data_IF_850932757037
#
_entry.id   IF_850932757037
#
_cell.length_a   1.000
_cell.length_b   1.000
_cell.length_c   1.000
_cell.angle_alpha   90.00
_cell.angle_beta   90.00
_cell.angle_gamma   90.00
#
_symmetry.space_group_name_H-M   'P 1'
#
loop_
_entity.id
_entity.type
_entity.pdbx_description
1 polymer ?
#
# COMPACT_ATOMS: atom_id res chain seq x y z
N UNK A 1 -1.31 0.91 -13.58
CA UNK A 1 -2.73 0.94 -13.90
C UNK A 1 -3.17 -0.19 -13.11
N UNK A 2 -4.46 0.10 -12.76
CA UNK A 2 -5.33 -0.95 -11.26
C UNK A 2 -5.95 -2.15 -12.24
N UNK A 3 -6.08 -3.18 -11.39
CA UNK A 3 -6.75 -4.55 -11.66
C UNK A 3 -8.21 -4.03 -10.60
N UNK A 4 -8.76 -2.93 -10.43
CA UNK A 4 -10.26 -2.74 -9.37
C UNK A 4 -11.44 -3.44 -9.68
N UNK A 5 -11.38 -4.48 -9.12
CA UNK A 5 -12.99 -5.00 -9.52
C UNK A 5 -13.37 -6.49 -10.74
N UNK A 6 -11.85 -6.41 -11.25
CA UNK A 6 -11.72 -7.64 -12.40
C UNK A 6 -11.03 -8.94 -11.76
N UNK A 7 -11.47 -10.29 -12.97
CA UNK A 7 -10.71 -11.22 -12.39
C UNK A 7 -9.38 -11.47 -13.29
N UNK A 8 -8.82 -12.25 -12.66
CA UNK A 8 -7.36 -12.40 -13.23
C UNK A 8 -7.47 -13.23 -14.36
N UNK A 9 -6.89 -13.49 -15.47
CA UNK A 9 -7.21 -14.42 -16.81
C UNK A 9 -6.80 -16.17 -16.11
N UNK A 10 -7.37 -17.08 -16.29
CA UNK A 10 -6.86 -18.31 -16.02
C UNK A 10 -5.48 -18.57 -15.66
N UNK A 11 -5.01 -18.17 -16.87
CA UNK A 11 -3.56 -18.36 -17.41
C UNK A 11 -3.13 -17.25 -18.27
N UNK A 12 -1.78 -16.96 -17.53
CA UNK A 12 -1.13 -15.61 -18.11
C UNK A 12 0.46 -15.47 -17.82
N UNK A 13 1.14 -14.46 -18.35
CA UNK A 13 2.84 -14.50 -18.28
C UNK A 13 3.22 -13.30 -17.89
N UNK A 14 3.67 -13.09 -16.54
CA UNK A 14 4.30 -11.69 -16.43
C UNK A 14 5.84 -11.71 -15.68
N UNK A 15 6.21 -10.76 -16.10
CA UNK A 15 8.01 -11.10 -16.05
C UNK A 15 8.52 -12.56 -15.84
N UNK A 16 9.13 -13.04 -15.44
CA UNK A 16 9.93 -14.44 -15.41
C UNK A 16 8.34 -15.40 -14.98
N UNK A 17 7.56 -14.71 -14.61
CA UNK A 17 6.52 -15.98 -14.15
C UNK A 17 4.94 -16.31 -15.20
N UNK A 18 4.75 -17.15 -14.85
CA UNK A 18 3.32 -17.76 -15.35
C UNK A 18 2.05 -18.49 -14.22
N UNK A 19 1.36 -17.49 -14.23
CA UNK A 19 -0.04 -18.15 -13.24
C UNK A 19 -0.65 -19.16 -13.87
N UNK A 20 -1.31 -20.00 -13.15
CA UNK A 20 -2.04 -21.25 -13.71
C UNK A 20 -3.09 -21.51 -12.54
N UNK A 21 -4.34 -21.15 -12.89
CA UNK A 21 -5.64 -21.03 -12.28
C UNK A 21 -5.54 -19.76 -11.20
N UNK A 22 -5.18 -19.06 -11.83
CA UNK A 22 -5.18 -17.19 -11.21
C UNK A 22 -6.53 -16.48 -11.41
N UNK A 23 -7.53 -16.92 -12.08
CA UNK A 23 -9.05 -16.95 -11.75
C UNK A 23 -10.00 -17.13 -10.51
N UNK A 24 -9.09 -18.26 -10.22
CA UNK A 24 -9.60 -19.26 -8.82
C UNK A 24 -9.17 -18.15 -7.43
N UNK A 25 -8.56 -16.84 -7.62
CA UNK A 25 -7.82 -16.12 -6.81
C UNK A 25 -8.66 -14.84 -6.43
N UNK A 26 -9.95 -14.31 -5.42
CA UNK A 26 -10.05 -13.13 -4.81
C UNK A 26 -8.35 -12.07 -5.18
N UNK A 27 -8.86 -11.72 -5.98
CA UNK A 27 -8.25 -10.45 -5.71
C UNK A 27 -8.91 -9.06 -5.90
N UNK A 28 -9.05 -7.95 -5.57
CA UNK A 28 -9.89 -6.89 -5.16
C UNK A 28 -9.03 -5.88 -5.48
N UNK A 29 -7.59 -5.58 -5.94
CA UNK A 29 -6.92 -4.40 -6.49
C UNK A 29 -5.85 -5.11 -6.78
N UNK A 30 -5.26 -4.71 -7.72
CA UNK A 30 -3.51 -5.12 -8.52
C UNK A 30 -2.94 -3.81 -9.28
N UNK A 31 -2.05 -3.77 -8.56
CA UNK A 31 -1.30 -2.67 -9.16
C UNK A 31 0.64 -3.77 -10.18
N UNK A 32 0.33 -3.33 -11.68
CA UNK A 32 1.91 -3.52 -12.15
C UNK A 32 2.29 -2.38 -12.67
N UNK A 33 3.72 -2.50 -12.77
CA UNK A 33 4.87 -2.02 -14.23
C UNK A 33 5.82 -2.59 -14.50
N UNK A 34 6.63 -2.82 -15.61
CA UNK A 34 7.29 -3.26 -16.34
C UNK A 34 7.88 -2.31 -17.38
N UNK A 35 9.31 -2.43 -17.23
CA UNK A 35 10.82 -1.79 -17.54
C UNK A 35 11.10 -2.96 -18.53
N UNK A 36 12.25 -2.33 -19.17
CA UNK A 36 13.66 -3.29 -19.84
C UNK A 36 13.82 -4.35 -18.99
N UNK A 37 14.16 -3.88 -17.97
CA UNK A 37 15.21 -4.42 -16.93
C UNK A 37 14.02 -5.18 -15.52
N UNK A 38 13.36 -4.49 -14.78
CA UNK A 38 12.30 -4.58 -14.17
C UNK A 38 10.96 -4.97 -14.18
N UNK A 39 10.46 -5.71 -13.53
CA UNK A 39 8.90 -5.75 -13.57
C UNK A 39 8.58 -5.94 -12.38
N UNK A 40 7.39 -5.27 -11.62
CA UNK A 40 6.49 -5.31 -10.64
C UNK A 40 5.07 -5.66 -10.51
N UNK A 41 4.85 -6.70 -10.03
CA UNK A 41 3.10 -7.18 -9.89
C UNK A 41 2.94 -7.15 -8.44
N UNK A 42 1.65 -6.45 -7.93
CA UNK A 42 0.97 -6.61 -6.49
C UNK A 42 -0.26 -6.53 -6.97
N UNK A 43 -0.46 -7.82 -5.75
CA UNK A 43 -2.29 -8.47 -5.74
C UNK A 43 -2.31 -7.85 -4.64
N UNK A 44 -4.03 -7.36 -4.01
CA UNK A 44 -4.03 -7.38 -2.77
C UNK A 44 -5.76 -7.95 -2.77
N UNK A 45 -6.33 -7.71 -1.55
CA UNK A 45 -7.38 -8.26 -0.98
C UNK A 45 -7.88 -7.70 0.20
N UNK A 46 -8.69 -7.09 0.89
CA UNK A 46 -9.08 -6.74 2.09
C UNK A 46 -10.60 -7.29 2.61
N UNK A 47 -9.92 -7.92 3.87
CA UNK A 47 -11.02 -8.71 4.92
C UNK A 47 -11.98 -7.83 5.54
N UNK A 48 -13.22 -8.13 5.68
CA UNK A 48 -13.91 -7.21 7.00
C UNK A 48 -13.14 -7.59 8.63
N UNK A 49 -13.95 -6.73 9.69
CA UNK A 49 -13.16 -7.05 10.98
C UNK A 49 -13.46 -8.73 11.56
N UNK A 50 -14.89 -9.14 11.03
CA UNK A 50 -15.38 -10.49 11.19
C UNK A 50 -14.57 -11.56 11.09
N UNK A 51 -13.90 -11.46 9.82
CA UNK A 51 -12.98 -12.65 9.11
C UNK A 51 -11.37 -12.74 10.09
N UNK A 52 -11.24 -14.11 9.84
CA UNK A 52 -9.84 -14.21 10.63
C UNK A 52 -8.72 -13.71 9.86
N UNK A 53 -9.07 -13.35 8.63
CA UNK A 53 -7.64 -12.69 7.86
C UNK A 53 -7.50 -11.39 8.07
N UNK A 54 -8.80 -10.75 8.69
CA UNK A 54 -8.93 -9.48 8.88
C UNK A 54 -8.12 -8.25 8.35
N UNK A 55 -8.23 -7.29 7.30
CA UNK A 55 -7.54 -6.10 7.45
C UNK A 55 -6.89 -6.16 5.74
N UNK A 56 -5.53 -5.77 5.74
CA UNK A 56 -5.79 -6.06 4.18
C UNK A 56 -4.31 -6.99 3.88
N UNK A 57 -4.09 -7.81 2.75
CA UNK A 57 -3.34 -8.50 2.32
C UNK A 57 -2.61 -8.16 0.85
N UNK A 58 -1.61 -8.23 0.68
CA UNK A 58 -0.54 -7.82 -0.24
C UNK A 58 0.21 -9.23 -0.65
N UNK A 59 0.48 -9.75 -2.21
CA UNK A 59 1.24 -10.35 -2.64
C UNK A 59 1.63 -9.69 -3.73
N UNK A 60 3.33 -9.44 -3.72
CA UNK A 60 3.90 -8.62 -4.73
C UNK A 60 5.46 -9.06 -5.41
N UNK A 61 5.10 -9.35 -6.60
CA UNK A 61 6.46 -9.83 -6.92
C UNK A 61 7.74 -9.05 -7.76
N UNK A 62 8.35 -8.88 -7.47
CA UNK A 62 9.61 -7.68 -7.91
C UNK A 62 10.75 -8.77 -8.93
N UNK A 63 10.37 -8.15 -10.11
CA UNK A 63 11.33 -9.53 -11.31
C UNK A 63 12.08 -8.73 -11.75
N UNK A 64 13.56 -9.09 -12.40
CA UNK A 64 14.59 -8.13 -12.76
C UNK A 64 15.46 -9.21 -13.88
N UNK A 65 15.96 -8.71 -14.80
CA UNK A 65 16.67 -9.19 -16.13
C UNK A 65 18.19 -9.14 -15.42
N UNK A 66 19.19 -10.26 -14.99
CA UNK A 66 20.37 -10.02 -14.64
C UNK A 66 21.44 -9.92 -16.52
N UNK A 67 22.06 -9.46 -16.64
CA UNK A 67 23.01 -8.68 -15.53
C UNK A 67 22.45 -6.93 -15.29
N UNK A 68 21.85 -6.72 -16.44
CA UNK A 68 20.99 -5.59 -16.92
C UNK A 68 20.62 -4.35 -15.08
N UNK A 69 19.34 -5.28 -14.55
CA UNK A 69 18.77 -5.46 -13.05
C UNK A 69 19.39 -5.57 -11.70
N UNK A 70 20.71 -5.88 -12.25
CA UNK A 70 21.39 -6.45 -10.48
C UNK A 70 21.29 -5.51 -9.79
N UNK A 71 21.63 -4.19 -9.89
CA UNK A 71 22.27 -3.18 -8.33
C UNK A 71 20.42 -2.97 -8.11
N UNK A 72 19.36 -2.80 -8.72
CA UNK A 72 18.27 -2.82 -8.42
C UNK A 72 17.53 -4.09 -7.54
N UNK A 73 18.26 -5.17 -8.15
CA UNK A 73 17.59 -6.77 -7.32
C UNK A 73 18.06 -6.39 -6.47
N UNK A 74 19.69 -6.01 -6.06
CA UNK A 74 20.52 -6.06 -4.96
C UNK A 74 20.17 -5.50 -3.93
N UNK A 75 19.79 -3.88 -4.36
CA UNK A 75 19.17 -3.01 -3.54
C UNK A 75 18.01 -3.56 -3.09
N UNK A 76 16.87 -4.02 -3.63
CA UNK A 76 15.60 -3.95 -3.02
C UNK A 76 15.53 -5.02 -2.18
N UNK A 77 16.24 -6.66 -2.53
CA UNK A 77 16.76 -7.53 -1.69
C UNK A 77 17.04 -6.97 -0.44
N UNK A 78 18.00 -6.04 -0.11
CA UNK A 78 18.72 -5.69 0.50
C UNK A 78 17.83 -4.81 1.29
N UNK A 79 17.33 -3.57 0.66
CA UNK A 79 16.02 -3.17 1.86
C UNK A 79 14.93 -4.05 2.63
N UNK A 80 14.60 -4.81 2.49
CA UNK A 80 13.56 -5.94 3.05
C UNK A 80 14.52 -6.59 3.81
N UNK A 81 15.63 -7.10 3.70
CA UNK A 81 16.42 -7.67 4.21
C UNK A 81 16.88 -7.36 5.88
N UNK A 82 17.45 -5.49 5.44
CA UNK A 82 17.99 -5.21 6.69
C UNK A 82 17.30 -5.43 8.20
N UNK A 83 15.69 -5.47 7.65
CA UNK A 83 14.81 -5.90 8.97
C UNK A 83 14.37 -6.97 9.60
N UNK A 84 15.17 -7.98 8.42
CA UNK A 84 14.88 -9.92 8.71
C UNK A 84 15.23 -10.00 10.23
N UNK A 85 13.74 -10.56 10.61
CA UNK A 85 13.97 -11.16 12.10
C UNK A 85 14.41 -12.49 12.16
N UNK A 86 15.81 -13.43 13.17
CA UNK A 86 16.48 -14.34 12.86
C UNK A 86 15.45 -15.62 13.55
N UNK A 87 14.71 -15.16 14.28
CA UNK A 87 13.43 -16.11 14.72
C UNK A 87 12.03 -16.06 14.42
N UNK A 88 11.20 -15.67 13.25
CA UNK A 88 10.02 -15.57 13.20
C UNK A 88 9.01 -16.73 13.44
N UNK A 89 8.20 -16.76 14.23
CA UNK A 89 6.79 -17.80 14.46
C UNK A 89 6.00 -16.71 13.28
N UNK A 90 5.54 -17.71 12.39
CA UNK A 90 4.41 -17.65 11.55
C UNK A 90 2.89 -18.37 12.10
N UNK A 91 1.94 -17.36 12.14
CA UNK A 91 0.48 -18.12 12.94
C UNK A 91 0.11 -19.56 12.24
N UNK A 92 -0.33 -20.25 13.04
CA UNK A 92 -0.55 -21.70 12.47
C UNK A 92 0.12 -22.52 11.87
N UNK A 93 1.20 -21.89 11.67
CA UNK A 93 2.90 -23.29 11.03
C UNK A 93 3.74 -23.23 12.28
N UNK A 94 4.22 -22.29 12.32
CA UNK A 94 5.19 -22.27 13.64
C UNK A 94 6.18 -21.44 13.45
N UNK A 95 7.84 -21.73 13.37
CA UNK A 95 9.21 -21.05 13.04
C UNK A 95 8.56 -21.38 11.98
N UNK A 96 9.17 -20.07 11.23
CA UNK A 96 9.49 -19.50 9.79
C UNK A 96 10.50 -20.49 9.15
N UNK A 97 10.06 -21.37 8.16
CA UNK A 97 10.84 -22.24 6.80
C UNK A 97 10.61 -22.21 5.76
N UNK A 98 11.77 -22.43 5.01
CA UNK A 98 11.76 -22.48 3.58
C UNK A 98 10.50 -22.83 2.72
N UNK A 99 10.14 -23.84 3.66
CA UNK A 99 8.46 -24.12 2.60
C UNK A 99 7.61 -23.60 2.91
N UNK A 100 7.17 -22.26 3.48
CA UNK A 100 5.96 -21.67 3.81
C UNK A 100 5.95 -20.45 2.59
N UNK A 101 4.75 -21.19 2.14
CA UNK A 101 4.28 -19.98 0.70
C UNK A 101 5.60 -20.25 0.06
N UNK A 102 6.47 -21.75 -0.15
CA UNK A 102 7.21 -21.44 -1.45
C UNK A 102 6.45 -21.66 -2.51
N UNK A 103 6.25 -21.04 -3.79
CA UNK A 103 5.51 -21.10 -4.68
C UNK A 103 5.76 -21.99 -6.00
N UNK A 104 7.09 -22.62 -6.15
CA UNK A 104 7.84 -22.32 -7.09
C UNK A 104 8.80 -23.50 -7.01
N UNK A 105 9.22 -25.05 -7.90
CA UNK A 105 9.50 -25.57 -8.34
C UNK A 105 11.07 -24.69 -9.08
N UNK A 106 12.20 -24.89 -8.20
CA UNK A 106 13.30 -24.21 -8.61
C UNK A 106 14.18 -25.20 -9.97
N UNK A 107 14.21 -24.40 -10.90
CA UNK A 107 14.58 -24.87 -12.05
C UNK A 107 16.09 -24.86 -12.04
N UNK A 108 16.97 -26.06 -12.59
CA UNK A 108 18.30 -26.55 -12.32
C UNK A 108 19.21 -25.07 -12.84
N UNK A 109 19.90 -24.88 -11.51
CA UNK A 109 20.96 -23.40 -11.34
C UNK A 109 20.81 -22.17 -10.78
N UNK A 110 19.32 -22.34 -10.42
CA UNK A 110 18.52 -21.50 -9.56
C UNK A 110 19.15 -21.45 -7.88
N UNK A 111 19.19 -20.45 -7.30
CA UNK A 111 18.98 -20.35 -5.89
C UNK A 111 18.36 -20.01 -5.29
N UNK A 112 17.83 -20.38 -3.89
CA UNK A 112 16.81 -19.72 -2.84
C UNK A 112 17.31 -19.17 -1.84
N UNK A 113 16.68 -18.18 -1.31
CA UNK A 113 16.84 -17.78 -0.01
C UNK A 113 15.59 -17.37 0.21
N UNK A 114 15.20 -17.19 1.91
CA UNK A 114 13.77 -16.63 2.17
C UNK A 114 14.39 -15.92 4.18
N UNK A 115 13.34 -15.39 3.95
CA UNK A 115 13.47 -14.40 5.02
C UNK A 115 12.41 -14.21 5.45
N UNK A 116 12.08 -13.65 7.06
CA UNK A 116 10.81 -12.51 7.38
C UNK A 116 11.15 -11.68 8.05
N UNK A 117 10.13 -10.36 8.45
CA UNK A 117 10.21 -9.16 8.84
C UNK A 117 9.35 -9.51 10.02
N UNK A 118 7.80 -10.33 9.79
CA UNK A 118 7.21 -10.68 10.92
C UNK A 118 6.70 -11.83 10.67
N UNK A 119 5.53 -12.29 11.66
CA UNK A 119 4.97 -13.92 11.46
C UNK A 119 3.84 -13.03 10.09
N UNK A 120 3.90 -12.78 9.62
CA UNK A 120 3.11 -12.03 8.27
C UNK A 120 3.63 -11.04 7.76
N UNK A 121 4.99 -11.28 7.40
CA UNK A 121 5.77 -10.59 6.51
C UNK A 121 6.98 -11.52 5.86
N UNK A 122 6.70 -12.28 5.17
CA UNK A 122 7.09 -13.25 4.54
C UNK A 122 8.12 -12.96 3.14
N UNK A 123 9.36 -13.43 2.80
CA UNK A 123 9.99 -13.15 1.89
C UNK A 123 10.92 -14.28 1.25
N UNK A 124 10.78 -14.48 -0.08
CA UNK A 124 11.63 -15.48 -0.95
C UNK A 124 11.98 -15.10 -2.12
N UNK A 125 13.99 -15.23 -2.10
CA UNK A 125 14.27 -14.68 -3.17
C UNK A 125 14.84 -15.77 -3.80
N UNK A 126 14.57 -15.62 -5.23
CA UNK A 126 15.17 -16.56 -6.12
C UNK A 126 15.95 -15.68 -7.11
N UNK A 127 17.31 -16.71 -7.74
CA UNK A 127 18.02 -15.96 -8.36
C UNK A 127 18.42 -17.07 -9.43
N UNK A 128 18.81 -16.87 -10.59
CA UNK A 128 19.47 -17.48 -11.53
C UNK A 128 20.52 -16.77 -12.84
N UNK A 129 20.93 -17.23 -13.57
CA UNK A 129 21.79 -16.36 -14.41
C UNK A 129 21.93 -15.07 -14.74
N UNK A 130 20.38 -15.21 -15.80
CA UNK A 130 19.75 -14.22 -16.63
C UNK A 130 18.41 -13.29 -15.66
N UNK A 131 18.46 -13.71 -14.73
CA UNK A 131 17.02 -13.53 -13.86
C UNK A 131 16.85 -13.63 -12.25
N UNK A 132 16.29 -12.40 -11.49
CA UNK A 132 16.30 -12.31 -10.12
C UNK A 132 14.66 -12.19 -9.93
N UNK A 133 13.97 -12.79 -8.91
CA UNK A 133 12.83 -12.45 -8.58
C UNK A 133 12.74 -12.27 -7.07
N UNK A 134 12.36 -11.51 -6.52
CA UNK A 134 11.83 -11.59 -5.29
C UNK A 134 10.22 -11.84 -4.94
N UNK A 135 9.44 -12.37 -3.87
CA UNK A 135 8.14 -12.52 -3.74
C UNK A 135 7.80 -12.20 -2.14
N UNK A 136 7.35 -10.83 -2.27
CA UNK A 136 6.95 -10.67 -0.48
C UNK A 136 5.30 -11.22 -0.62
N UNK A 137 5.04 -11.52 0.88
CA UNK A 137 3.56 -12.05 1.00
C UNK A 137 3.42 -11.92 2.66
N UNK A 138 2.44 -10.73 2.04
CA UNK A 138 2.06 -9.87 3.63
C UNK A 138 0.56 -9.79 4.15
N UNK A 139 0.05 -9.99 5.44
CA UNK A 139 -1.23 -10.16 5.56
C UNK A 139 -1.10 -9.36 7.03
N UNK A 140 -2.20 -8.45 7.17
CA UNK A 140 -2.66 -8.15 8.91
C UNK A 140 -3.21 -9.22 9.53
N UNK A 141 -3.73 -9.66 8.95
CA UNK A 141 -4.54 -10.72 9.84
C UNK A 141 -4.14 -12.34 9.55
N UNK A 142 -4.43 -13.29 10.54
CA UNK A 142 -4.94 -14.70 10.12
C UNK A 142 -3.57 -15.32 10.40
N UNK A 143 -3.52 -16.16 9.37
CA UNK A 143 -2.45 -17.61 9.71
C UNK A 143 -2.41 -17.14 7.86
N UNK A 144 -0.75 -17.20 7.72
CA UNK A 144 -0.48 -16.56 5.89
C UNK A 144 -0.47 -17.88 5.28
N UNK A 145 -0.68 -19.27 5.79
CA UNK A 145 -0.53 -20.50 4.95
C UNK A 145 -2.32 -20.66 4.50
N UNK A 146 -3.26 -20.26 5.26
CA UNK A 146 -4.49 -20.29 4.70
C UNK A 146 -5.59 -19.25 4.36
N UNK A 147 -4.17 -18.72 4.40
CA UNK A 147 -5.21 -16.85 3.81
C UNK A 147 -5.53 -17.23 2.38
N UNK A 148 -6.96 -16.79 1.93
CA UNK A 148 -7.52 -16.54 0.26
C UNK A 148 -6.55 -16.17 -0.44
N UNK A 149 -6.10 -15.04 0.06
CA UNK A 149 -5.01 -14.77 -1.23
C UNK A 149 -3.74 -15.36 -1.08
N UNK A 150 -3.23 -15.35 -0.36
CA UNK A 150 -1.62 -15.66 -0.19
C UNK A 150 -1.82 -17.61 -0.55
N UNK A 151 -2.69 -18.35 0.33
CA UNK A 151 -2.54 -19.48 0.06
C UNK A 151 -3.12 -20.03 -1.34
N UNK A 152 -3.85 -18.77 -1.49
CA UNK A 152 -4.56 -19.65 -3.13
C UNK A 152 -3.79 -19.26 -4.47
N UNK A 153 -2.86 -18.05 -4.05
CA UNK A 153 -2.20 -17.30 -5.18
C UNK A 153 -0.90 -18.26 -4.94
N UNK A 154 0.04 -19.19 -4.09
CA UNK A 154 0.86 -19.50 -4.04
C UNK A 154 1.14 -20.76 -5.24
N UNK A 155 -0.14 -21.76 -5.36
CA UNK A 155 0.19 -23.19 -5.83
C UNK A 155 0.15 -22.41 -7.32
N UNK A 156 -0.60 -20.96 -7.27
CA UNK A 156 -1.04 -21.00 -9.35
C UNK A 156 0.38 -20.54 -9.86
N UNK A 157 1.28 -20.25 -9.33
CA UNK A 157 2.75 -19.43 -9.64
C UNK A 157 3.69 -20.58 -9.94
N UNK A 158 4.24 -19.96 -11.31
CA UNK A 158 5.45 -20.94 -11.89
C UNK A 158 6.32 -20.27 -12.33
N UNK A 159 7.69 -20.21 -12.40
CA UNK A 159 8.86 -19.51 -12.74
C UNK A 159 9.32 -20.18 -14.29
N UNK A 160 9.37 -19.23 -15.35
CA UNK A 160 9.79 -20.13 -16.55
C UNK A 160 10.80 -19.56 -17.04
N UNK A 161 11.63 -20.63 -16.93
CA UNK A 161 13.65 -19.49 -17.00
C UNK A 161 13.57 -19.18 -18.32
N UNK A 162 13.97 -17.89 -18.80
CA UNK A 162 14.28 -17.31 -19.62
C UNK A 162 13.00 -16.32 -20.23
N UNK A 163 11.88 -16.60 -19.58
CA UNK A 163 10.94 -15.45 -19.85
C UNK A 163 11.50 -14.65 -19.61
N UNK A 164 9.99 -13.39 -20.19
CA UNK A 164 10.14 -12.41 -19.90
C UNK A 164 8.98 -11.31 -20.27
N UNK A 165 7.49 -11.80 -19.57
CA UNK A 165 6.50 -10.86 -20.81
C UNK A 165 6.29 -9.84 -19.85
N UNK A 166 6.10 -8.70 -20.32
CA UNK A 166 6.01 -7.52 -20.36
C UNK A 166 4.49 -7.12 -20.50
N UNK A 167 3.58 -7.70 -20.99
CA UNK A 167 2.20 -7.33 -21.52
C UNK A 167 1.29 -7.15 -20.06
N UNK A 168 0.66 -6.33 -20.09
CA UNK A 168 -0.17 -6.35 -18.48
C UNK A 168 -0.88 -7.93 -18.79
N UNK A 169 -1.30 -8.15 -17.31
CA UNK A 169 -1.98 -9.52 -16.98
C UNK A 169 -3.87 -9.46 -17.76
N UNK A 170 -3.60 -10.65 -18.65
CA UNK A 170 -4.91 -10.40 -19.56
C UNK A 170 -6.48 -10.65 -18.56
N UNK A 171 -7.36 -9.88 -19.08
CA UNK A 171 -8.37 -9.70 -17.83
C UNK A 171 -9.95 -10.44 -18.68
N UNK A 172 -10.45 -10.81 -17.56
CA UNK A 172 -11.55 -11.27 -18.24
C UNK A 172 -12.72 -10.63 -17.25
N UNK A 173 -13.48 -10.36 -18.26
CA UNK A 173 -14.85 -9.89 -17.27
C UNK A 173 -15.17 -11.24 -16.80
N UNK A 174 -15.64 -11.00 -15.47
CA UNK A 174 -16.09 -12.34 -14.99
C UNK A 174 -17.25 -13.14 -15.84
N UNK A 175 -17.54 -14.16 -16.23
CA UNK A 175 -18.41 -14.54 -17.11
C UNK A 175 -19.60 -14.08 -16.86
N UNK A 176 -20.13 -13.49 -17.78
CA UNK A 176 -21.40 -12.35 -17.51
C UNK A 176 -22.55 -13.23 -16.33
N UNK A 177 -22.74 -12.91 -15.09
CA UNK A 177 -23.68 -13.82 -14.72
C UNK A 177 -25.12 -13.46 -15.48
N UNK A 178 -24.92 -13.76 -16.88
CA UNK A 178 -26.39 -12.92 -17.28
C UNK A 178 -27.22 -11.86 -16.71
N UNK A 179 -26.04 -10.81 -16.33
CA UNK A 179 -27.05 -9.81 -15.85
C UNK A 179 -27.59 -9.06 -17.52
N UNK A 180 -28.68 -9.67 -16.83
CA UNK A 180 -29.30 -9.30 -18.20
C UNK A 180 -29.45 -7.98 -18.92
N UNK A 181 -28.48 -7.57 -20.21
CA UNK A 181 -28.33 -6.47 -20.42
C UNK A 181 -29.06 -5.34 -20.62
N UNK A 182 -29.99 -5.27 -19.76
CA UNK A 182 -30.80 -3.95 -19.60
C UNK A 182 -30.91 -3.80 -18.12
N UNK A 183 -30.19 -4.15 -17.11
CA UNK A 183 -30.10 -4.62 -15.70
C UNK A 183 -28.85 -4.83 -14.94
N UNK A 184 -27.53 -3.69 -15.87
CA UNK A 184 -26.51 -3.64 -14.67
C UNK A 184 -27.42 -2.45 -13.84
N UNK A 185 -27.67 -3.27 -12.38
CA UNK A 185 -27.56 -2.26 -11.33
C UNK A 185 -26.80 -0.80 -11.62
N UNK A 186 -27.51 -0.16 -12.08
CA UNK A 186 -26.82 0.99 -12.00
C UNK A 186 -27.20 1.53 -10.56
N UNK A 187 -25.53 1.91 -10.14
CA UNK A 187 -25.36 1.45 -8.45
C UNK A 187 -26.33 1.37 -7.73
N UNK A 188 -28.01 0.35 -7.84
CA UNK A 188 -29.08 1.12 -7.79
C UNK A 188 -29.32 1.05 -5.86
N UNK A 189 -28.27 1.06 -5.00
CA UNK A 189 -28.14 1.93 -3.76
C UNK A 189 -27.70 3.16 -4.02
N UNK A 190 -28.37 4.18 -4.91
CA UNK A 190 -27.84 5.98 -4.46
C UNK A 190 -27.04 6.35 -3.70
N UNK A 191 -25.60 6.18 -4.55
CA UNK A 191 -24.32 5.98 -3.60
C UNK A 191 -24.45 7.57 -4.14
N UNK A 192 -24.75 7.98 -2.65
CA UNK A 192 -24.48 9.78 -2.21
C UNK A 192 -23.53 9.68 -1.51
N UNK A 193 -22.33 9.84 -2.60
CA UNK A 193 -20.90 10.47 -1.44
C UNK A 193 -21.21 11.09 -0.56
N UNK A 194 -20.87 10.61 0.49
CA UNK A 194 -21.09 11.25 1.96
C UNK A 194 -20.06 10.80 2.57
N UNK A 195 -19.41 11.99 3.17
CA UNK A 195 -18.07 11.39 3.76
C UNK A 195 -18.70 12.83 5.01
N UNK A 196 -18.01 12.01 6.52
CA UNK A 196 -18.02 12.84 7.42
C UNK A 196 -16.51 13.19 8.41
N UNK A 197 -16.44 14.50 8.20
CA UNK A 197 -14.86 14.53 8.26
C UNK A 197 -14.64 13.88 9.73
N UNK A 198 -15.39 14.54 10.97
CA UNK A 198 -15.27 13.89 12.31
C UNK A 198 -14.71 12.11 12.05
N UNK A 199 -15.29 11.60 11.50
CA UNK A 199 -15.36 10.04 11.14
C UNK A 199 -13.64 10.04 10.76
N UNK A 200 -13.13 10.25 9.56
CA UNK A 200 -12.03 10.91 8.72
C UNK A 200 -11.19 11.32 10.59
N UNK A 201 -11.20 12.50 11.11
CA UNK A 201 -10.47 13.08 12.23
C UNK A 201 -10.46 11.81 13.13
N UNK A 202 -11.04 11.00 13.31
CA UNK A 202 -11.16 10.14 14.50
C UNK A 202 -10.29 9.02 14.08
N UNK A 203 -10.62 8.56 12.71
CA UNK A 203 -9.44 7.42 11.94
C UNK A 203 -8.13 7.66 12.06
N UNK A 204 -8.02 9.02 11.29
CA UNK A 204 -6.81 9.32 11.27
C UNK A 204 -5.83 9.49 12.54
N UNK A 205 -7.06 10.08 13.62
CA UNK A 205 -5.95 10.47 15.18
C UNK A 205 -6.00 9.01 15.51
N UNK A 206 -6.41 8.08 15.36
CA UNK A 206 -6.42 6.79 16.04
C UNK A 206 -5.15 6.12 14.95
N UNK A 207 -4.69 6.34 13.69
CA UNK A 207 -3.44 5.81 12.67
C UNK A 207 -2.67 7.08 13.69
N UNK A 208 -2.44 8.23 13.64
CA UNK A 208 -1.37 8.87 13.98
C UNK A 208 -0.88 8.33 15.32
N UNK A 209 -1.71 8.55 16.10
CA UNK A 209 -0.88 7.95 17.75
C UNK A 209 -0.27 6.14 17.54
N UNK A 210 -1.01 5.27 16.86
CA UNK A 210 -0.36 4.15 16.81
C UNK A 210 0.95 4.42 16.26
N UNK A 211 0.78 5.01 15.07
CA UNK A 211 2.46 5.52 14.22
C UNK A 211 3.47 6.23 15.40
N UNK A 212 2.75 6.98 16.04
CA UNK A 212 4.00 7.82 17.27
C UNK A 212 4.23 6.88 18.59
N UNK A 213 3.34 5.61 18.71
CA UNK A 213 3.73 5.28 19.66
C UNK A 213 4.64 3.65 19.54
N UNK A 214 4.35 3.00 18.15
CA UNK A 214 5.05 2.61 17.28
C UNK A 214 6.45 2.45 17.18
N UNK A 215 6.68 3.78 16.59
CA UNK A 215 8.30 4.92 16.07
C UNK A 215 8.88 4.11 17.01
N UNK A 216 10.18 3.19 16.05
CA UNK A 216 11.26 3.01 17.02
C UNK A 216 12.46 4.04 15.75
N UNK A 217 13.19 4.44 16.14
CA UNK A 217 14.77 5.26 14.98
C UNK A 217 15.41 4.46 14.24
N UNK A 218 15.68 3.16 15.02
CA UNK A 218 16.32 2.19 14.42
C UNK A 218 15.31 1.03 13.31
N UNK A 219 14.29 1.27 13.31
CA UNK A 219 13.25 0.97 12.14
C UNK A 219 12.31 1.43 12.00
N UNK A 220 12.72 2.77 11.46
CA UNK A 220 12.15 4.34 10.81
C UNK A 220 12.01 3.86 9.21
N UNK A 221 10.75 3.32 9.10
CA UNK A 221 10.62 3.71 7.23
C UNK A 221 9.93 4.61 6.73
N UNK A 222 11.62 5.82 6.61
CA UNK A 222 11.28 6.99 6.02
C UNK A 222 12.57 8.14 5.81
N UNK A 223 12.80 8.58 5.17
CA UNK A 223 14.15 9.63 5.09
C UNK A 223 15.37 9.44 6.09
N UNK A 224 16.54 8.96 5.65
CA UNK A 224 17.33 9.02 7.14
C UNK A 224 18.05 7.05 6.92
N UNK A 225 18.95 7.48 8.10
CA UNK A 225 20.01 6.35 8.73
C UNK A 225 19.29 5.92 10.55
N UNK A 226 18.20 6.53 10.64
CA UNK A 226 17.89 6.36 12.11
C UNK A 226 17.94 7.37 12.77
N UNK A 227 17.95 7.49 13.74
CA UNK A 227 17.97 8.56 14.49
C UNK A 227 17.09 9.88 14.96
N UNK A 228 17.19 10.22 16.06
CA UNK A 228 16.52 11.40 16.32
C UNK A 228 14.81 12.10 14.71
N UNK A 229 13.96 12.04 15.08
CA UNK A 229 13.11 12.45 14.12
C UNK A 229 13.33 14.26 13.44
N UNK A 230 13.68 15.08 12.69
CA UNK A 230 13.57 15.93 12.14
C UNK A 230 12.74 16.52 11.99
N UNK A 231 11.60 15.78 10.95
CA UNK A 231 10.59 16.32 10.38
C UNK A 231 9.79 15.23 10.51
N UNK A 232 8.08 15.59 10.41
CA UNK A 232 7.09 14.82 10.22
C UNK A 232 6.37 14.95 9.40
N UNK A 233 6.16 14.19 8.43
CA UNK A 233 5.21 14.79 6.61
C UNK A 233 3.98 13.32 7.29
N UNK A 234 2.94 14.39 7.01
CA UNK A 234 1.75 13.85 6.66
C UNK A 234 1.40 14.00 5.34
N UNK A 235 1.60 12.69 4.88
CA UNK A 235 0.58 12.89 3.33
C UNK A 235 0.15 12.52 3.02
N UNK A 236 -1.19 13.10 2.06
CA UNK A 236 -2.36 12.56 1.46
C UNK A 236 -2.69 12.21 0.16
N UNK A 237 -3.69 11.63 0.14
CA UNK A 237 -4.10 11.55 -1.82
C UNK A 237 -5.69 10.87 -1.56
N UNK A 238 -6.39 12.09 -2.34
CA UNK A 238 -7.53 12.04 -2.23
C UNK A 238 -8.37 11.32 -3.62
N UNK A 239 -7.24 11.83 -4.46
CA UNK A 239 -7.80 11.78 -6.15
C UNK A 239 -7.21 10.02 -6.71
N UNK A 240 -6.10 9.88 -6.74
CA UNK A 240 -6.12 8.53 -7.34
C UNK A 240 -5.76 7.43 -6.64
N UNK A 241 -5.07 7.66 -5.26
CA UNK A 241 -4.51 6.47 -4.24
C UNK A 241 -5.75 6.50 -3.17
N UNK A 242 -6.84 7.44 -2.20
CA UNK A 242 -7.55 7.58 -1.16
C UNK A 242 -6.77 7.19 -0.01
N UNK A 243 -5.40 7.49 0.59
CA UNK A 243 -4.85 7.51 1.31
C UNK A 243 -4.64 8.32 2.07
N UNK A 244 -4.06 8.50 3.76
CA UNK A 244 -3.23 9.46 4.49
C UNK A 244 -2.29 8.44 5.05
N UNK A 245 -0.64 9.09 4.94
CA UNK A 245 0.67 8.36 5.58
C UNK A 245 1.30 9.63 6.37
N UNK A 246 1.91 8.45 7.01
CA UNK A 246 2.79 9.58 8.12
C UNK A 246 4.48 9.16 8.29
N UNK A 247 4.94 9.49 7.43
CA UNK A 247 6.63 9.50 7.22
C UNK A 247 7.55 10.08 8.53
N UNK A 248 8.26 9.88 8.99
CA UNK A 248 9.25 10.51 9.96
C UNK A 248 10.65 10.42 9.15
N UNK A 249 11.41 11.62 9.12
CA UNK A 249 12.45 11.72 8.37
C UNK A 249 13.38 12.24 9.35
N UNK A 250 14.31 11.68 9.24
CA UNK A 250 15.73 11.28 10.51
C UNK A 250 16.77 11.96 9.86
N UNK A 251 16.91 12.23 8.93
CA UNK A 251 17.90 13.26 8.02
C UNK A 251 18.35 14.91 8.96
N UNK A 252 19.51 14.70 9.11
CA UNK A 252 19.87 15.79 10.11
C UNK A 252 18.74 17.48 9.82
N UNK A 253 18.95 17.64 8.32
CA UNK A 253 18.05 19.11 8.08
C UNK A 253 17.49 18.77 7.14
N UNK A 254 16.41 17.71 7.51
CA UNK A 254 15.32 17.35 6.71
C UNK A 254 14.42 18.92 6.72
N UNK A 255 13.79 18.66 5.25
CA UNK A 255 12.72 19.96 4.77
C UNK A 255 11.48 18.92 3.96
N UNK A 256 10.37 19.63 3.71
CA UNK A 256 9.61 19.47 3.25
C UNK A 256 10.10 19.47 1.67
N UNK A 257 10.81 18.14 0.87
CA UNK A 257 11.54 17.82 -0.31
C UNK A 257 10.86 17.02 -1.02
N UNK A 258 9.59 16.79 -1.42
CA UNK A 258 8.97 15.26 -1.55
C UNK A 258 9.15 13.95 -1.16
N UNK A 259 10.72 13.99 -1.03
CA UNK A 259 11.31 12.37 -0.77
C UNK A 259 10.52 11.48 0.26
N UNK A 260 9.01 11.94 1.09
CA UNK A 260 8.81 11.09 2.07
C UNK A 260 8.20 10.18 0.66
N UNK A 261 7.22 10.60 -0.20
CA UNK A 261 6.83 9.77 -1.04
C UNK A 261 7.42 8.37 -1.47
N UNK A 262 8.73 8.41 -1.81
CA UNK A 262 9.43 7.27 -1.96
C UNK A 262 9.16 5.80 -0.59
N UNK A 263 8.83 6.35 0.41
CA UNK A 263 8.85 5.52 1.56
C UNK A 263 7.00 5.23 1.81
N UNK A 264 6.65 5.26 0.81
CA UNK A 264 4.76 5.23 1.01
C UNK A 264 5.25 3.42 0.68
N UNK A 265 4.79 2.74 1.73
CA UNK A 265 4.41 1.33 2.08
C UNK A 265 3.78 1.11 3.60
N UNK A 266 3.16 -0.08 3.28
CA UNK A 266 2.03 -0.61 4.25
C UNK A 266 2.77 -0.73 5.41
N UNK A 267 1.74 0.07 6.51
CA UNK A 267 1.91 0.02 7.85
C UNK A 267 2.98 1.91 8.06
N UNK A 268 2.98 2.27 7.53
CA UNK A 268 2.88 3.86 6.88
C UNK A 268 1.71 4.89 6.52
N UNK A 269 1.15 4.06 5.68
CA UNK A 269 -0.64 4.28 5.16
C UNK A 269 -1.41 4.11 5.76
N UNK A 270 -2.62 4.89 5.65
CA UNK A 270 -3.37 4.27 6.43
C UNK A 270 -5.07 4.63 4.96
N UNK A 271 -5.42 3.53 4.50
CA UNK A 271 -6.41 3.40 2.88
C UNK A 271 -7.30 4.27 3.17
N UNK A 272 -7.88 5.04 2.42
CA UNK A 272 -9.80 5.59 2.43
C UNK A 272 -10.09 5.31 1.03
N UNK A 273 -10.32 4.13 0.74
CA UNK A 273 -10.81 4.51 -0.94
C UNK A 273 -11.86 4.82 -1.30
N UNK A 274 -12.71 5.24 -0.23
CA UNK A 274 -14.37 6.05 -0.44
C UNK A 274 -13.79 7.47 -0.54
N UNK A 275 -12.45 7.92 -0.24
CA UNK A 275 -11.85 9.59 -0.69
C UNK A 275 -12.01 9.28 -2.25
N UNK A 276 -11.37 8.71 -2.71
CA UNK A 276 -11.42 8.42 -4.36
C UNK A 276 -12.84 8.16 -5.15
N UNK A 277 -13.67 7.77 -4.70
CA UNK A 277 -15.23 7.73 -4.88
C UNK A 277 -15.89 8.71 -4.87
N UNK A 278 -15.14 9.93 -3.67
CA UNK A 278 -15.72 11.56 -3.23
C UNK A 278 -15.53 12.11 -4.82
N UNK A 279 -13.88 11.92 -4.74
CA UNK A 279 -13.19 12.91 -5.78
C UNK A 279 -13.69 12.82 -7.12
N UNK A 280 -13.63 10.85 -7.63
CA UNK A 280 -14.15 11.06 -8.97
C UNK A 280 -15.51 12.23 -9.25
N UNK A 281 -16.56 11.55 -8.22
CA UNK A 281 -17.62 12.32 -8.35
C UNK A 281 -17.58 13.85 -8.48
N UNK A 282 -16.82 14.56 -8.15
CA UNK A 282 -16.79 15.81 -7.74
C UNK A 282 -16.21 16.42 -9.35
N UNK A 283 -15.59 15.69 -9.56
CA UNK A 283 -14.74 15.12 -11.15
C UNK A 283 -15.63 15.69 -12.31
N UNK A 284 -16.44 14.43 -11.98
CA UNK A 284 -17.52 14.53 -12.53
C UNK A 284 -18.60 15.38 -12.99
N UNK A 285 -18.72 16.48 -12.73
CA UNK A 285 -19.49 17.54 -12.13
C UNK A 285 -20.90 17.08 -11.25
N UNK A 286 -20.40 16.41 -10.59
CA UNK A 286 -21.27 15.41 -9.07
C UNK A 286 -21.69 16.22 -8.22
N UNK A 287 -22.07 16.43 -6.78
CA UNK A 287 -21.76 17.07 -5.80
C UNK A 287 -21.57 15.57 -4.69
N UNK A 288 -21.39 16.05 -3.24
CA UNK A 288 -20.46 15.22 -2.52
C UNK A 288 -21.19 15.81 -0.99
N UNK A 289 -21.82 15.05 -0.39
CA UNK A 289 -22.15 15.54 0.99
C UNK A 289 -20.93 15.73 2.37
N UNK A 290 -20.30 16.50 2.64
CA UNK A 290 -19.27 16.81 3.23
C UNK A 290 -20.17 17.07 4.44
N UNK A 291 -19.73 16.90 5.35
CA UNK A 291 -20.14 17.27 7.24
C UNK A 291 -18.99 17.38 7.55
N UNK A 292 -19.01 18.42 8.24
CA UNK A 292 -17.92 19.29 8.73
C UNK A 292 -17.41 19.07 9.97
N UNK A 293 -16.06 18.95 10.77
CA UNK A 293 -16.02 18.81 12.21
C UNK A 293 -17.21 19.18 13.17
N UNK A 294 -17.69 20.57 12.82
CA UNK A 294 -18.58 21.43 13.59
C UNK A 294 -20.03 20.65 13.98
N UNK A 295 -19.51 19.50 12.65
CA UNK A 295 -21.48 18.38 12.32
C UNK A 295 -22.19 18.94 11.19
N UNK A 296 -21.58 20.04 10.26
CA UNK A 296 -22.82 20.78 9.54
C UNK A 296 -22.67 20.18 8.26
N UNK A 297 -23.20 19.89 7.30
CA UNK A 297 -23.53 19.12 6.22
C UNK A 297 -23.72 20.36 5.21
N UNK A 298 -22.40 20.26 4.13
CA UNK A 298 -22.45 20.98 3.07
C UNK A 298 -22.32 20.20 1.74
N UNK A 299 -23.08 20.63 0.60
CA UNK A 299 -22.73 19.89 -0.70
C UNK A 299 -21.41 20.98 -1.08
N UNK A 300 -20.62 19.44 -1.25
CA UNK A 300 -19.12 20.36 -2.23
C UNK A 300 -19.44 20.04 -3.60
N UNK A 301 -18.84 20.77 -4.51
CA UNK A 301 -18.68 20.72 -6.05
C UNK A 301 -17.56 20.88 -6.65
N UNK A 302 -16.58 21.09 -5.91
CA UNK A 302 -15.57 21.39 -6.31
C UNK A 302 -14.18 20.08 -5.39
N UNK A 303 -13.51 19.71 -6.64
CA UNK A 303 -12.17 18.31 -5.86
C UNK A 303 -11.76 19.13 -4.92
N UNK A 304 -10.80 20.48 -5.28
CA UNK A 304 -9.96 21.20 -5.17
C UNK A 304 -10.30 21.43 -3.63
N UNK A 305 -11.24 22.03 -3.79
CA UNK A 305 -12.34 22.24 -1.87
C UNK A 305 -12.64 21.07 -1.05
N UNK A 306 -12.60 19.94 -1.78
CA UNK A 306 -12.78 18.79 -1.00
C UNK A 306 -11.66 18.30 -0.59
N UNK A 307 -10.46 18.51 -0.90
CA UNK A 307 -9.20 18.05 -1.02
C UNK A 307 -8.08 19.32 0.22
N UNK A 308 -9.16 20.37 -0.10
CA UNK A 308 -8.48 21.39 1.30
C UNK A 308 -9.11 21.61 2.51
N UNK A 309 -10.47 20.92 2.25
CA UNK A 309 -11.02 20.36 3.59
C UNK A 309 -10.51 19.22 4.42
N UNK A 310 -9.92 18.07 3.40
CA UNK A 310 -9.25 16.95 3.82
C UNK A 310 -7.99 17.21 4.61
N UNK A 311 -7.07 17.85 3.75
CA UNK A 311 -5.98 18.57 4.25
C UNK A 311 -5.59 19.25 5.89
N UNK A 312 -6.66 20.29 5.70
CA UNK A 312 -7.33 21.13 6.90
C UNK A 312 -7.72 20.05 7.92
N UNK A 313 -8.43 18.87 7.88
CA UNK A 313 -8.99 18.06 8.85
C UNK A 313 -7.63 17.67 9.60
N UNK A 314 -6.54 17.54 8.46
CA UNK A 314 -5.97 15.92 8.98
C UNK A 314 -4.57 17.02 9.59
N UNK A 315 -4.21 18.45 9.31
CA UNK A 315 -3.92 19.46 10.22
C UNK A 315 -4.21 19.80 11.47
N UNK A 316 -5.75 19.75 11.19
CA UNK A 316 -6.25 19.92 12.59
C UNK A 316 -6.02 18.71 14.06
N UNK A 317 -5.66 17.76 13.13
CA UNK A 317 -5.99 16.62 13.91
C UNK A 317 -3.95 16.85 14.61
N UNK A 318 -3.42 16.28 13.46
CA UNK A 318 -1.96 16.65 14.42
C UNK A 318 -1.51 17.87 15.28
N UNK A 319 -2.17 19.37 14.36
CA UNK A 319 -2.11 20.27 15.77
C UNK A 319 -2.61 19.75 17.29
N UNK A 320 -3.41 19.03 17.00
CA UNK A 320 -3.88 18.70 18.75
C UNK A 320 -2.96 17.71 19.20
N UNK A 321 -2.50 16.53 18.27
CA UNK A 321 -2.04 15.59 18.76
C UNK A 321 -0.71 15.92 19.31
N UNK A 322 -0.16 16.63 18.89
CA UNK A 322 1.47 17.60 19.14
C UNK A 322 2.04 17.98 20.19
N UNK A 323 0.43 18.03 21.21
CA UNK A 323 0.35 17.84 22.72
C UNK A 323 1.09 16.95 23.54
N UNK A 324 1.02 15.53 22.96
CA UNK A 324 0.93 14.76 23.46
C UNK A 324 2.10 13.49 23.00
N UNK A 325 3.19 14.30 22.45
CA UNK A 325 4.23 13.52 21.77
C UNK A 325 5.00 12.64 22.50
N UNK A 326 5.52 11.33 21.94
CA UNK A 326 6.16 10.44 22.89
C UNK A 326 7.80 11.03 22.69
N UNK A 327 8.95 11.03 23.60
CA UNK A 327 9.96 11.56 23.69
C UNK A 327 10.82 10.77 22.30
N UNK A 328 11.42 12.32 21.70
CA UNK A 328 12.10 11.40 20.70
C UNK A 328 11.44 11.93 19.27
N UNK A 329 10.38 12.56 19.39
CA UNK A 329 9.48 13.05 18.15
C UNK A 329 9.27 14.71 18.38
N UNK A 330 9.83 15.76 17.45
CA UNK A 330 9.78 16.93 17.28
C UNK A 330 8.45 17.49 17.36
N UNK A 331 8.58 18.31 18.73
CA UNK A 331 7.42 19.13 19.24
C UNK A 331 6.86 20.27 18.26
N UNK A 332 8.11 20.87 18.10
CA UNK A 332 8.25 22.37 17.14
C UNK A 332 7.42 22.04 15.82
N UNK A 333 6.77 23.36 15.65
CA UNK A 333 5.77 23.39 14.48
C UNK A 333 6.37 23.34 13.09
N UNK A 334 7.66 23.91 13.21
CA UNK A 334 8.14 23.83 11.61
C UNK A 334 8.75 22.43 11.33
N UNK A 335 8.82 21.51 12.38
CA UNK A 335 9.25 19.66 12.35
C UNK A 335 8.03 19.06 11.83
N UNK A 336 6.82 19.70 11.16
CA UNK A 336 5.12 19.52 10.93
C UNK A 336 4.81 19.97 9.67
N UNK A 337 5.14 18.48 8.40
CA UNK A 337 4.75 19.33 7.30
C UNK A 337 3.28 18.69 6.80
N UNK A 338 1.99 19.14 6.25
CA UNK A 338 0.67 18.27 5.75
C UNK A 338 0.56 19.02 4.19
N UNK A 339 1.04 17.69 3.36
CA UNK A 339 0.84 17.63 1.79
C UNK A 339 0.37 16.48 1.19
N UNK A 340 -0.65 17.28 -0.01
CA UNK A 340 -1.34 16.94 -0.76
C UNK A 340 -0.33 16.18 -1.83
N UNK A 341 -0.52 15.12 -1.86
CA UNK A 341 0.47 14.47 -3.53
C UNK A 341 0.35 15.14 -4.50
N UNK A 342 -0.58 15.71 -4.72
CA UNK A 342 -0.63 16.38 -5.84
C UNK A 342 -0.23 17.78 -6.28
N UNK A 343 1.04 18.15 -4.86
CA UNK A 343 1.05 19.88 -4.40
C UNK A 343 -0.01 20.49 -4.14
N UNK A 344 -0.78 20.42 -3.47
CA UNK A 344 -1.30 21.21 -2.87
C UNK A 344 -0.77 21.32 -1.53
N UNK A 345 -0.42 22.57 -0.55
CA UNK A 345 0.42 22.34 0.45
C UNK A 345 -0.31 23.02 1.70
N UNK A 346 -0.21 22.32 2.87
CA UNK A 346 -0.82 23.14 3.82
C UNK A 346 0.86 23.20 4.99
N UNK A 347 1.37 23.97 4.91
CA UNK A 347 2.46 24.25 6.06
C UNK A 347 2.39 24.79 7.43
N UNK A 348 2.73 24.38 8.37
CA UNK A 348 2.95 24.91 9.51
C UNK A 348 3.64 25.65 10.03
N UNK A 349 4.98 26.40 8.89
CA UNK A 349 5.97 26.99 9.56
C UNK A 349 5.78 28.71 9.61
N UNK A 350 6.63 29.23 10.03
CA UNK A 350 6.76 30.50 10.48
C UNK A 350 6.38 31.73 9.08
N UNK A 351 6.35 31.34 8.18
CA UNK A 351 5.75 32.12 6.68
C UNK A 351 4.30 31.65 6.44
N UNK A 352 3.43 31.08 7.15
CA UNK A 352 2.42 30.68 6.44
C UNK A 352 1.56 31.69 6.22
N UNK A 353 1.22 31.83 5.07
CA UNK A 353 -0.32 32.68 4.46
C UNK A 353 -1.30 32.03 5.69
N UNK A 354 -2.32 32.41 6.25
CA UNK A 354 -3.16 31.83 6.88
C UNK A 354 -3.97 30.76 6.20
N UNK A 355 -4.49 29.40 6.45
CA UNK A 355 -4.94 28.77 5.96
C UNK A 355 -6.53 28.70 6.32
#
# INVERSE_FOLDING_TARGET
MSLQGRRLAPTFNFGCLRFEGADAVEVEDGFWSAEEAEATLRLSASYPPGSPWRGAALVAFFMFRLPAGREEFEETVGRYRERAKLKVRVPGVGPFAEDVLQPLDLPDGWTHDCFARGGRDLFHVYQGDSLGLMIRWSCQGGDVSDHPLLGGLAPTVRLVPGQWATDPPERHDAPDAEREDGDEPEPDGDFKPAIDLRGEAEAFRTFLKTRLSEFRPDDNFGPGEGGPVTLTTVGADAGQGGWVAVVFDTRPAAQPDGKWTLYLDEGVTLDRPHWTGCWERLCEDGEVAVTGLDGVTTAETDPDAFGARLGRTLAGVVAEERAALPPGVPSAREAWSVEDFDGAWAYFGPHGDDV
#
